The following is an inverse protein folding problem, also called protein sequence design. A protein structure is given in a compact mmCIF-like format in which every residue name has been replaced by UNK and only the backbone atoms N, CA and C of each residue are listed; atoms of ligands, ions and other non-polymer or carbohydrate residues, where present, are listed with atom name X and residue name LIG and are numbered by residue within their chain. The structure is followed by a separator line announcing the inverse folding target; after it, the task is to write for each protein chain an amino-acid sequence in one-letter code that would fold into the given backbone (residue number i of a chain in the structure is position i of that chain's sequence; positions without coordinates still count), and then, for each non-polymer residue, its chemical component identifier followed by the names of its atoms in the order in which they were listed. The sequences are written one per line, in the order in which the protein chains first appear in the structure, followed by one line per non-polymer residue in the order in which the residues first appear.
data_IF_960547974630
#
_entry.id   IF_960547974630
#
_cell.length_a   1.000
_cell.length_b   1.000
_cell.length_c   1.000
_cell.angle_alpha   90.00
_cell.angle_beta   90.00
_cell.angle_gamma   90.00
#
_symmetry.space_group_name_H-M   'P 1'
#
loop_
_entity.id
_entity.type
_entity.pdbx_description
1 polymer ?
#
# COMPACT_ATOMS: atom_id res chain seq x y z
N UNK A 1 -7.48 18.76 13.65
CA UNK A 1 -6.93 17.31 12.76
C UNK A 1 -5.74 17.52 11.61
N UNK A 2 -4.26 17.14 11.43
CA UNK A 2 -3.64 17.60 10.94
C UNK A 2 -3.96 16.56 9.89
N UNK A 3 -4.10 17.15 8.32
CA UNK A 3 -4.19 16.02 7.11
C UNK A 3 -3.38 14.54 7.42
N UNK A 4 -3.75 13.49 6.70
CA UNK A 4 -2.94 12.45 7.62
C UNK A 4 -2.92 11.57 6.12
N UNK A 5 -1.74 10.87 5.57
CA UNK A 5 -1.71 10.02 4.74
C UNK A 5 -1.49 8.77 5.37
N UNK A 6 -2.65 8.07 4.77
CA UNK A 6 -2.58 6.29 5.06
C UNK A 6 -2.27 5.67 3.97
N UNK A 7 -1.32 4.61 4.92
CA UNK A 7 -0.81 3.94 3.88
C UNK A 7 -1.26 2.30 4.29
N UNK A 8 -1.68 1.84 3.42
CA UNK A 8 -2.21 0.33 4.03
C UNK A 8 -1.16 -0.98 3.41
N UNK A 9 -0.80 -1.88 4.11
CA UNK A 9 0.35 -2.66 4.09
C UNK A 9 -0.80 -4.13 4.23
N UNK A 10 -0.47 -5.24 3.03
CA UNK A 10 -1.56 -6.42 3.09
C UNK A 10 -0.32 -7.32 3.57
N UNK A 11 0.68 -7.52 2.92
CA UNK A 11 2.02 -8.17 2.77
C UNK A 11 3.32 -8.04 4.02
N UNK A 12 3.32 -8.85 4.96
CA UNK A 12 4.39 -8.38 5.76
C UNK A 12 5.62 -7.95 5.04
N UNK A 13 6.43 -8.50 3.52
CA UNK A 13 7.56 -8.38 2.81
C UNK A 13 7.52 -6.64 2.69
N UNK A 14 6.27 -5.67 2.65
CA UNK A 14 6.03 -4.63 2.05
C UNK A 14 6.05 -3.73 3.35
N UNK A 15 6.17 -4.11 4.20
CA UNK A 15 5.97 -3.08 5.33
C UNK A 15 7.13 -1.88 5.50
N UNK A 16 8.29 -2.60 5.16
CA UNK A 16 9.55 -2.01 4.90
C UNK A 16 9.56 -0.80 3.54
N UNK A 17 8.87 -1.09 2.72
CA UNK A 17 8.67 -0.72 1.42
C UNK A 17 7.57 0.69 1.62
N UNK A 18 6.88 0.34 2.97
CA UNK A 18 5.70 1.45 3.11
C UNK A 18 6.56 2.52 3.91
N UNK A 19 7.05 1.73 4.60
CA UNK A 19 8.12 2.68 5.95
C UNK A 19 8.98 3.92 4.81
N UNK A 20 9.63 3.14 4.23
CA UNK A 20 10.36 4.33 3.55
C UNK A 20 9.70 5.01 3.02
N UNK A 21 8.14 4.64 1.76
CA UNK A 21 7.73 5.99 0.93
C UNK A 21 7.25 6.32 2.17
N UNK A 22 6.60 6.36 3.65
CA UNK A 22 6.62 7.49 4.34
C UNK A 22 7.68 8.19 4.81
N UNK A 23 9.03 8.20 4.80
CA UNK A 23 9.95 8.82 5.29
C UNK A 23 10.33 9.80 4.48
N UNK A 24 10.08 9.37 2.84
CA UNK A 24 10.28 10.21 1.80
C UNK A 24 9.11 10.83 1.47
N UNK A 25 8.61 10.74 1.58
CA UNK A 25 7.02 11.74 1.74
C UNK A 25 6.95 12.69 3.04
N UNK A 26 7.46 12.54 4.23
CA UNK A 26 7.99 13.35 5.29
C UNK A 26 8.36 14.29 5.50
N UNK A 27 9.92 14.02 4.56
CA UNK A 27 10.35 15.35 4.03
C UNK A 27 9.83 16.19 3.10
N UNK A 28 9.47 15.57 2.72
CA UNK A 28 8.32 17.20 1.67
C UNK A 28 7.17 17.55 1.69
N UNK A 29 6.54 16.37 2.97
CA UNK A 29 5.09 16.99 2.79
C UNK A 29 5.00 17.17 4.49
N UNK A 30 4.93 18.01 4.93
CA UNK A 30 4.50 18.48 6.55
C UNK A 30 2.93 17.51 7.01
N UNK A 31 2.81 16.51 7.02
CA UNK A 31 1.70 15.93 7.01
C UNK A 31 2.06 14.56 8.41
N UNK A 32 0.99 14.01 8.56
CA UNK A 32 1.30 12.92 9.45
C UNK A 32 1.07 11.58 8.77
N UNK A 33 1.41 10.37 9.43
CA UNK A 33 1.29 9.39 8.75
C UNK A 33 0.52 8.00 9.76
N UNK A 34 -0.62 7.50 8.99
CA UNK A 34 -0.74 5.78 9.20
C UNK A 34 -0.25 5.16 8.73
N UNK A 35 0.39 3.95 9.41
CA UNK A 35 0.24 2.61 8.57
C UNK A 35 -0.33 1.34 9.21
N UNK A 36 -1.35 0.92 8.18
CA UNK A 36 -1.84 0.13 8.82
C UNK A 36 -1.53 -1.38 8.16
N UNK A 37 -1.49 -2.65 8.74
CA UNK A 37 -1.45 -3.81 8.08
C UNK A 37 -2.26 -4.98 8.05
N UNK A 38 -2.17 -5.59 7.31
CA UNK A 38 -3.18 -6.98 7.15
C UNK A 38 -3.14 -8.10 7.91
N UNK A 39 -4.25 -8.95 7.90
CA UNK A 39 -4.19 -10.46 8.61
C UNK A 39 -2.86 -11.18 8.12
N UNK A 40 -2.53 -10.81 7.12
CA UNK A 40 -1.00 -11.63 6.89
C UNK A 40 -0.28 -11.41 7.92
N UNK A 41 0.20 -10.63 8.79
CA UNK A 41 1.09 -10.43 9.53
C UNK A 41 0.97 -10.90 10.44
N UNK A 42 1.31 -12.12 11.04
CA UNK A 42 1.62 -13.19 12.26
C UNK A 42 2.11 -12.42 13.67
N UNK A 43 2.40 -11.05 13.40
CA UNK A 43 3.36 -10.18 14.88
C UNK A 43 2.88 -8.99 14.57
N UNK A 44 2.22 -7.83 15.18
CA UNK A 44 2.59 -6.42 14.94
C UNK A 44 3.74 -6.33 14.30
N UNK A 45 3.87 -5.70 13.32
CA UNK A 45 5.26 -4.87 12.91
C UNK A 45 5.49 -3.86 13.99
N UNK A 46 6.69 -3.80 14.02
CA UNK A 46 7.70 -2.46 14.63
C UNK A 46 8.40 -1.23 13.72
N UNK A 47 7.86 -0.39 13.80
CA UNK A 47 8.07 0.91 13.35
C UNK A 47 9.43 1.09 13.87
N UNK A 48 10.65 1.24 13.35
CA UNK A 48 11.96 2.31 13.44
C UNK A 48 11.62 3.76 13.85
N UNK A 49 10.72 4.11 13.23
CA UNK A 49 9.93 5.74 13.24
C UNK A 49 9.10 6.00 14.31
N UNK A 50 9.14 7.07 15.18
CA UNK A 50 8.45 7.00 16.03
C UNK A 50 7.37 8.38 15.63
N UNK A 51 7.22 8.83 14.63
CA UNK A 51 6.17 9.52 13.61
C UNK A 51 5.22 8.87 12.82
N UNK A 52 5.52 7.53 12.87
CA UNK A 52 4.67 6.66 12.60
C UNK A 52 3.41 6.00 13.36
N UNK A 53 2.50 5.75 13.20
CA UNK A 53 0.92 5.37 13.66
C UNK A 53 1.12 4.17 12.96
N UNK A 54 0.97 2.90 13.94
CA UNK A 54 0.97 1.41 13.12
C UNK A 54 0.21 0.79 13.90
N UNK A 55 -1.20 0.52 13.21
CA UNK A 55 -2.35 -0.61 13.62
C UNK A 55 -2.55 -1.31 12.71
N UNK A 56 -3.36 -2.26 13.25
CA UNK A 56 -3.80 -3.56 12.78
C UNK A 56 -5.36 -3.05 11.60
N UNK A 57 -5.08 -3.60 10.33
CA UNK A 57 -6.74 -3.04 9.58
C UNK A 57 -8.30 -3.55 10.29
N UNK A 58 -8.04 -4.37 10.75
CA UNK A 58 -8.77 -4.83 11.50
C UNK A 58 -9.65 -4.23 12.26
N UNK A 59 -8.89 -3.91 13.45
CA UNK A 59 -9.23 -2.66 14.36
C UNK A 59 -9.33 -1.85 14.40
N UNK A 60 -8.78 -1.06 13.35
CA UNK A 60 -9.02 0.26 12.93
C UNK A 60 -10.34 0.39 12.32
N UNK A 61 -10.94 -0.68 11.22
CA UNK A 61 -11.80 -0.26 10.46
C UNK A 61 -13.12 -0.52 11.14
N UNK A 62 -12.99 -1.30 12.61
CA UNK A 62 -13.80 -1.73 13.37
C UNK A 62 -13.76 -0.27 14.44
N UNK A 63 -13.20 0.30 14.68
CA UNK A 63 -13.50 1.59 15.39
C UNK A 63 -14.34 2.90 14.65
N UNK A 64 -15.92 2.84 15.20
CA UNK A 64 -16.93 3.83 14.63
C UNK A 64 -16.30 5.30 13.85
N UNK A 65 -15.76 5.54 14.34
CA UNK A 65 -14.87 7.07 14.71
C UNK A 65 -13.48 6.93 13.39
N UNK A 66 -13.00 6.26 13.07
CA UNK A 66 -11.62 5.72 12.66
C UNK A 66 -11.53 6.99 11.47
N UNK A 67 -12.25 7.25 10.55
CA UNK A 67 -11.98 7.68 9.42
C UNK A 67 -12.23 9.84 9.54
N UNK A 68 -13.21 10.31 11.10
CA UNK A 68 -13.18 11.18 11.16
C UNK A 68 -11.74 11.41 12.62
N UNK A 69 -11.70 10.81 12.83
CA UNK A 69 -10.28 11.02 14.17
C UNK A 69 -9.23 10.87 13.25
N UNK A 70 -8.60 10.52 11.92
CA UNK A 70 -7.37 10.43 11.20
C UNK A 70 -7.69 11.33 9.86
N UNK A 71 -8.87 11.76 9.67
CA UNK A 71 -9.29 12.20 8.64
C UNK A 71 -7.88 12.27 7.53
N UNK A 72 -8.00 10.71 6.77
CA UNK A 72 -7.52 10.46 5.52
C UNK A 72 -7.77 11.63 4.48
N UNK A 73 -6.58 12.05 4.04
CA UNK A 73 -6.68 12.72 2.38
C UNK A 73 -6.13 12.12 1.41
N UNK A 74 -5.48 11.33 1.68
CA UNK A 74 -4.71 9.89 0.59
C UNK A 74 -4.52 8.88 1.14
N UNK A 75 -5.22 7.78 0.85
CA UNK A 75 -4.75 6.23 0.70
C UNK A 75 -4.21 5.61 -0.06
N UNK A 76 -3.31 4.82 0.56
CA UNK A 76 -2.00 4.25 -0.42
C UNK A 76 -1.78 2.84 0.08
N UNK A 77 -2.97 2.20 -1.03
CA UNK A 77 -2.71 0.69 -0.77
C UNK A 77 -1.36 0.06 -1.28
N UNK A 78 -0.09 -0.84 -0.55
CA UNK A 78 0.36 -1.24 -1.31
C UNK A 78 -0.27 -2.98 -2.02
N UNK A 79 0.60 -3.29 -2.74
CA UNK A 79 0.08 -4.67 -3.20
C UNK A 79 0.10 -5.66 -2.71
N UNK A 80 -1.06 -6.69 -2.83
CA UNK A 80 -1.46 -7.50 -1.89
C UNK A 80 -3.11 -7.64 -1.45
N UNK A 81 -3.26 -8.73 -0.77
CA UNK A 81 -5.00 -8.84 -0.57
C UNK A 81 -5.87 -7.97 0.09
N UNK A 82 -6.35 -6.83 -0.58
CA UNK A 82 -7.30 -6.07 0.23
C UNK A 82 -8.52 -6.12 0.99
N UNK A 83 -8.79 -5.80 2.36
CA UNK A 83 -9.93 -6.15 3.02
C UNK A 83 -10.98 -5.29 2.40
N UNK A 84 -12.03 -6.23 1.89
CA UNK A 84 -13.40 -5.65 1.08
C UNK A 84 -13.76 -4.27 2.22
N UNK A 85 -13.97 -4.45 3.17
CA UNK A 85 -14.25 -2.94 4.25
C UNK A 85 -13.74 -1.75 3.88
N UNK A 86 -12.47 -2.30 3.44
CA UNK A 86 -11.31 -0.85 3.25
C UNK A 86 -11.69 -0.23 1.39
N UNK A 87 -11.95 -1.01 0.79
CA UNK A 87 -12.17 -0.44 -0.83
C UNK A 87 -13.65 -0.18 -1.20
N UNK A 88 -14.43 -0.72 -0.05
CA UNK A 88 -16.13 -0.29 0.03
C UNK A 88 -15.83 1.29 0.62
N UNK A 89 -14.95 1.58 1.88
CA UNK A 89 -15.06 2.58 2.47
C UNK A 89 -14.09 3.94 1.42
N UNK A 90 -13.17 3.46 1.23
CA UNK A 90 -12.27 4.28 -0.26
C UNK A 90 -13.70 4.90 -1.49
N UNK A 91 -14.39 4.04 -1.89
CA UNK A 91 -15.43 4.34 -2.95
C UNK A 91 -16.58 5.21 -2.18
N UNK A 92 -16.80 4.89 -1.03
CA UNK A 92 -17.97 5.49 -0.62
C UNK A 92 -17.58 7.14 -0.02
N UNK A 93 -16.60 7.18 0.36
CA UNK A 93 -16.35 8.59 0.81
C UNK A 93 -15.16 9.24 0.03
N UNK A 94 -14.96 8.99 -1.42
CA UNK A 94 -14.48 9.67 -2.58
C UNK A 94 -13.13 10.29 -1.77
N UNK A 95 -12.16 9.23 -1.05
CA UNK A 95 -11.21 9.22 -0.85
C UNK A 95 -9.91 9.07 -1.74
N UNK A 96 -8.78 10.39 -2.13
CA UNK A 96 -7.89 10.12 -3.35
C UNK A 96 -7.28 9.28 -2.83
N UNK A 97 -6.95 8.09 -3.78
CA UNK A 97 -6.44 6.44 -3.50
C UNK A 97 -5.90 6.52 -4.89
N UNK A 98 -4.72 5.53 -4.02
CA UNK A 98 -3.19 4.87 -4.58
C UNK A 98 -3.18 3.82 -4.39
N UNK A 99 -3.55 2.52 -5.34
CA UNK A 99 -3.26 1.43 -5.37
C UNK A 99 -1.67 1.30 -5.78
N UNK A 100 -0.62 0.59 -5.39
CA UNK A 100 0.96 0.87 -5.88
C UNK A 100 1.40 -0.33 -5.68
N UNK A 101 2.49 -0.90 -6.38
CA UNK A 101 3.66 -1.52 -6.75
C UNK A 101 2.49 -2.99 -6.92
N UNK A 102 1.47 -2.84 -7.77
CA UNK A 102 0.92 -3.94 -8.06
C UNK A 102 1.34 -4.90 -8.99
N UNK A 103 2.16 -6.23 -8.66
CA UNK A 103 2.95 -7.20 -8.92
C UNK A 103 1.94 -8.28 -10.26
N UNK A 104 2.89 -9.28 -10.99
CA UNK A 104 1.89 -9.89 -11.36
C UNK A 104 1.67 -11.29 -11.19
N UNK A 105 2.59 -11.70 -10.22
CA UNK A 105 2.43 -12.66 -9.26
C UNK A 105 1.12 -12.75 -8.74
N UNK A 106 1.03 -11.16 -7.81
CA UNK A 106 -0.61 -11.90 -7.30
C UNK A 106 -2.09 -11.35 -7.62
N UNK A 107 -1.56 -10.82 -9.53
CA UNK A 107 -2.55 -10.78 -9.98
C UNK A 107 -3.17 -12.67 -10.38
N UNK A 108 -2.21 -13.53 -10.50
CA UNK A 108 -2.00 -14.63 -10.91
C UNK A 108 -3.19 -15.46 -9.47
N UNK A 109 -3.11 -14.68 -7.91
CA UNK A 109 -4.28 -15.25 -7.18
C UNK A 109 -5.28 -15.91 -7.96
N UNK A 110 -5.52 -17.25 -7.10
CA UNK A 110 -6.47 -18.40 -7.75
C UNK A 110 -7.61 -17.22 -7.27
N UNK A 111 -8.14 -16.42 -5.88
CA UNK A 111 -9.35 -15.80 -5.49
C UNK A 111 -9.55 -14.91 -6.56
N UNK A 112 -8.65 -14.28 -6.92
CA UNK A 112 -8.79 -13.04 -8.14
C UNK A 112 -8.93 -13.54 -9.56
N UNK A 113 -8.96 -15.14 -10.09
CA UNK A 113 -9.11 -15.51 -11.00
C UNK A 113 -10.54 -15.97 -10.90
N UNK A 114 -11.12 -16.68 -9.94
CA UNK A 114 -12.67 -17.14 -9.34
C UNK A 114 -13.88 -16.00 -9.76
N UNK A 115 -13.46 -14.72 -9.75
CA UNK A 115 -14.54 -13.90 -9.83
C UNK A 115 -13.91 -12.62 -10.77
N UNK A 116 -14.29 -12.92 -12.35
CA UNK A 116 -13.73 -12.09 -13.75
C UNK A 116 -13.92 -10.54 -13.08
N UNK A 117 -15.05 -10.06 -12.43
CA UNK A 117 -15.47 -8.76 -11.98
C UNK A 117 -15.10 -8.12 -11.01
N UNK A 118 -13.85 -9.32 -10.38
CA UNK A 118 -13.82 -8.67 -8.70
C UNK A 118 -12.50 -8.15 -9.12
N UNK A 119 -11.26 -8.05 -10.18
CA UNK A 119 -10.14 -7.53 -10.41
C UNK A 119 -10.69 -6.00 -10.69
N UNK A 120 -11.83 -5.57 -12.36
CA UNK A 120 -12.38 -4.44 -12.54
C UNK A 120 -12.91 -3.89 -11.00
N UNK A 121 -13.99 -4.26 -10.36
CA UNK A 121 -14.52 -4.08 -9.34
C UNK A 121 -13.36 -3.06 -7.93
N UNK A 122 -11.99 -3.78 -7.92
CA UNK A 122 -11.31 -3.61 -6.88
C UNK A 122 -10.71 -2.73 -7.70
N UNK A 123 -10.15 -2.54 -8.84
CA UNK A 123 -8.60 -1.52 -9.19
C UNK A 123 -9.32 -0.51 -9.76
N UNK A 124 -10.68 -0.56 -10.24
CA UNK A 124 -11.51 0.84 -10.42
C UNK A 124 -12.28 1.81 -9.42
N UNK A 125 -12.14 1.18 -8.09
CA UNK A 125 -12.05 2.20 -6.99
C UNK A 125 -11.26 2.94 -6.40
N UNK A 126 -9.66 2.86 -7.40
CA UNK A 126 -9.25 3.82 -6.90
C UNK A 126 -8.79 4.63 -8.17
N UNK A 127 -8.01 5.77 -7.81
CA UNK A 127 -7.96 7.32 -9.04
C UNK A 127 -6.63 6.68 -9.82
N UNK A 128 -5.33 5.77 -8.90
CA UNK A 128 -4.63 5.43 -9.84
C UNK A 128 -3.97 4.31 -9.08
N UNK A 129 -3.44 3.02 -10.03
CA UNK A 129 -2.88 2.12 -10.31
C UNK A 129 -1.40 1.99 -10.60
N UNK A 130 -0.44 1.77 -10.06
CA UNK A 130 0.93 1.97 -10.09
C UNK A 130 1.30 0.25 -10.18
N UNK A 131 1.61 -0.19 -11.69
CA UNK A 131 2.47 -1.26 -11.52
C UNK A 131 4.06 -1.42 -11.61
N UNK A 132 4.03 -2.69 -11.30
CA UNK A 132 6.15 -2.69 -11.29
C UNK A 132 6.29 -2.97 -12.75
N UNK A 133 5.29 -3.18 -13.58
CA UNK A 133 5.92 -3.13 -15.13
C UNK A 133 4.88 -2.94 -16.58
N UNK A 134 5.14 -2.43 -17.43
CA UNK A 134 4.11 -2.62 -18.60
C UNK A 134 3.68 -3.64 -18.66
N UNK A 135 4.06 -4.63 -18.55
CA UNK A 135 2.98 -6.30 -18.67
C UNK A 135 1.76 -6.68 -17.77
N UNK A 136 2.36 -6.22 -16.63
CA UNK A 136 1.42 -5.98 -15.43
C UNK A 136 0.53 -4.98 -15.83
N UNK A 137 0.65 -3.84 -16.40
CA UNK A 137 -0.59 -2.77 -16.65
C UNK A 137 -0.96 -3.69 -17.67
N UNK A 138 -0.73 -4.08 -18.94
CA UNK A 138 -1.09 -4.90 -19.94
C UNK A 138 -2.40 -5.84 -19.67
N UNK A 139 -1.97 -6.80 -18.14
CA UNK A 139 -2.77 -7.43 -17.93
C UNK A 139 -3.97 -6.74 -17.11
N UNK A 140 -4.15 -6.27 -16.37
CA UNK A 140 -4.56 -5.16 -15.91
C UNK A 140 -5.78 -4.36 -16.85
N UNK A 141 -5.24 -3.67 -17.81
CA UNK A 141 -5.93 -3.23 -19.33
C UNK A 141 -6.76 -4.26 -19.87
N UNK A 142 -6.37 -5.49 -20.18
CA UNK A 142 -7.20 -6.88 -20.52
C UNK A 142 -8.28 -7.28 -19.51
N UNK A 143 -8.12 -7.13 -18.26
CA UNK A 143 -9.21 -7.28 -16.87
C UNK A 143 -10.19 -5.85 -17.23
N UNK A 144 -10.57 -5.28 -18.03
CA UNK A 144 -11.73 -4.11 -17.73
C UNK A 144 -11.16 -3.19 -16.78
N UNK A 145 -10.29 -2.66 -16.43
CA UNK A 145 -9.14 -1.85 -15.51
C UNK A 145 -9.19 -0.71 -16.17
N UNK A 146 -9.87 0.45 -16.11
CA UNK A 146 -9.76 2.05 -16.88
C UNK A 146 -8.20 1.98 -17.11
N UNK A 147 -7.39 2.21 -18.27
CA UNK A 147 -6.20 2.36 -18.75
C UNK A 147 -6.05 3.67 -18.17
N UNK A 148 -6.90 4.72 -17.85
CA UNK A 148 -6.14 6.25 -17.49
C UNK A 148 -6.28 6.35 -15.79
N UNK A 149 -6.34 5.35 -15.59
CA UNK A 149 -5.42 5.08 -13.86
C UNK A 149 -4.37 4.26 -14.06
N UNK A 150 -4.26 3.56 -14.73
CA UNK A 150 -3.19 2.43 -14.82
C UNK A 150 -2.02 3.18 -15.38
N UNK A 151 -0.82 3.43 -14.38
CA UNK A 151 0.79 3.35 -14.47
C UNK A 151 1.42 2.56 -14.15
N UNK A 152 2.56 2.26 -15.16
CA UNK A 152 3.86 2.13 -15.38
C UNK A 152 4.83 2.30 -14.75
N UNK A 153 5.16 1.55 -13.48
CA UNK A 153 6.32 2.54 -12.82
C UNK A 153 7.43 2.03 -11.96
N UNK A 154 7.75 0.64 -12.36
CA UNK A 154 8.24 0.11 -11.62
C UNK A 154 8.30 -0.18 -10.02
N UNK A 155 8.99 -0.87 -9.58
CA UNK A 155 8.94 -1.36 -8.34
C UNK A 155 8.84 -0.30 -7.17
N UNK A 156 8.62 0.02 -6.23
CA UNK A 156 8.36 1.25 -5.65
C UNK A 156 10.37 0.37 -4.55
N UNK A 157 10.62 -0.67 -4.36
CA UNK A 157 11.91 -1.05 -3.85
C UNK A 157 13.16 -0.65 -4.78
N UNK A 158 12.69 -0.36 -5.51
CA UNK A 158 13.85 -0.15 -6.89
C UNK A 158 14.48 1.34 -7.26
N UNK A 159 12.85 1.67 -6.63
CA UNK A 159 13.26 3.24 -6.65
C UNK A 159 13.36 4.08 -5.65
N UNK A 160 13.74 2.98 -4.33
CA UNK A 160 14.25 3.67 -2.75
C UNK A 160 15.77 3.36 -3.23
N UNK A 161 16.75 4.26 -2.96
CA UNK A 161 18.51 4.10 -2.83
C UNK A 161 18.72 3.22 -1.61
N UNK A 162 19.73 2.02 -1.90
CA UNK A 162 20.09 1.59 -1.07
C UNK A 162 20.27 2.34 0.29
N UNK A 163 19.87 1.54 1.69
CA UNK A 163 20.44 2.38 2.72
C UNK A 163 21.66 2.80 2.81
N UNK A 164 22.38 3.51 3.49
CA UNK A 164 23.96 4.14 3.45
C UNK A 164 24.28 2.69 4.27
N UNK A 165 25.45 2.17 3.68
CA UNK A 165 25.67 0.93 4.36
C UNK A 165 26.49 1.87 5.38
N UNK A 166 26.25 1.65 6.56
CA UNK A 166 27.57 1.42 7.82
C UNK A 166 28.64 0.16 7.71
N UNK A 167 29.64 1.21 8.19
CA UNK A 167 30.65 0.09 7.74
C UNK A 167 31.03 -1.01 8.85
N UNK A 168 29.88 -0.94 9.89
CA UNK A 168 29.51 -1.76 11.14
C UNK A 168 28.81 -2.99 10.38
N UNK A 169 28.21 -3.02 9.33
CA UNK A 169 27.34 -4.06 8.81
C UNK A 169 28.11 -5.10 8.13
N UNK A 170 29.21 -4.97 7.56
CA UNK A 170 30.49 -5.95 7.03
C UNK A 170 30.38 -6.71 7.92
N UNK A 171 30.60 -6.34 9.02
CA UNK A 171 31.29 -7.61 9.80
C UNK A 171 30.81 -8.86 10.60
N UNK A 172 29.39 -8.86 10.55
CA UNK A 172 28.56 -10.18 10.36
C UNK A 172 28.36 -11.29 9.00
N UNK A 173 29.06 -10.58 7.87
CA UNK A 173 28.59 -11.74 6.68
C UNK A 173 30.51 -12.73 7.12
N UNK A 174 30.90 -12.99 7.59
CA UNK A 174 32.28 -13.47 7.69
C UNK A 174 32.23 -14.69 9.28
N UNK A 175 31.69 -14.86 9.71
CA UNK A 175 30.86 -16.27 10.50
C UNK A 175 30.62 -17.15 10.62
#
# INVERSE_FOLDING_TARGET
LSPCIWVHVSQPDRFRAAELLCIYLKEKLRTEFLITYGEEFTKKPISLYDFLIVGKISDQLSHPNFFKDYDPQVIICLDGPLPYLLTSRIKQNKYFSIFADVRSKNLSNRKLKILPNFRKTVFNNFDFVFTENEMTASQLFQSSVDEHKIKGMGLLQSSIAPLPFSENDVTFSNL
#
